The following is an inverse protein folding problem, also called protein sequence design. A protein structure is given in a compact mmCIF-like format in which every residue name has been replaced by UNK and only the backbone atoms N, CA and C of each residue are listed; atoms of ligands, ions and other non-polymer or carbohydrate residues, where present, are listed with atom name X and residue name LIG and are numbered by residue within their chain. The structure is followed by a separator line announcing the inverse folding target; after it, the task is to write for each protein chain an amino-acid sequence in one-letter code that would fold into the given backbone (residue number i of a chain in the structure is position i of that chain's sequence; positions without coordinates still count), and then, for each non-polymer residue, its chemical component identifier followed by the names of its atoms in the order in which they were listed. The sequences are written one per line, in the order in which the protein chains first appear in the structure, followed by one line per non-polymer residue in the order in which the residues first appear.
data_IF_619671674912
#
_entry.id   IF_619671674912
#
_cell.length_a   1.000
_cell.length_b   1.000
_cell.length_c   1.000
_cell.angle_alpha   90.00
_cell.angle_beta   90.00
_cell.angle_gamma   90.00
#
_symmetry.space_group_name_H-M   'P 1'
#
loop_
_entity.id
_entity.type
_entity.pdbx_description
1 polymer ?
#
# COMPACT_ATOMS: atom_id res chain seq x y z
N UNK A 1 -34.85 2.48 -7.94
CA UNK A 1 -33.85 2.06 -9.04
C UNK A 1 -32.17 2.30 -8.52
N UNK A 2 -31.81 3.16 -7.44
CA UNK A 2 -30.74 3.62 -6.91
C UNK A 2 -29.77 2.27 -6.43
N UNK A 3 -30.67 1.53 -5.56
CA UNK A 3 -30.20 0.14 -4.86
C UNK A 3 -29.33 -0.68 -5.55
N UNK A 4 -29.40 -1.10 -6.87
CA UNK A 4 -29.44 -2.05 -8.25
C UNK A 4 -28.07 -1.30 -8.48
N UNK A 5 -28.37 0.08 -8.78
CA UNK A 5 -26.96 0.48 -9.61
C UNK A 5 -25.74 0.78 -8.70
N UNK A 6 -25.79 0.76 -7.25
CA UNK A 6 -24.87 1.10 -6.27
C UNK A 6 -24.48 -0.12 -5.95
N UNK A 7 -25.16 -1.61 -5.59
CA UNK A 7 -24.03 -2.87 -5.83
C UNK A 7 -23.85 -2.77 -7.68
N UNK A 8 -24.11 -2.58 -8.24
CA UNK A 8 -23.44 -3.53 -9.75
C UNK A 8 -22.14 -2.32 -9.94
N UNK A 9 -22.02 -1.17 -9.64
CA UNK A 9 -20.55 0.04 -9.56
C UNK A 9 -19.98 -1.23 -8.04
N UNK A 10 -19.98 -1.56 -7.44
CA UNK A 10 -19.48 -2.20 -5.78
C UNK A 10 -19.10 -2.85 -6.23
N UNK A 11 -19.70 -4.27 -6.99
CA UNK A 11 -19.51 -5.63 -7.87
C UNK A 11 -17.90 -5.05 -8.83
N UNK A 12 -18.38 -3.97 -9.86
CA UNK A 12 -17.70 -3.72 -10.92
C UNK A 12 -16.60 -3.74 -10.54
N UNK A 13 -15.94 -2.59 -9.40
CA UNK A 13 -14.92 -2.07 -8.60
C UNK A 13 -14.07 -3.36 -7.96
N UNK A 14 -14.88 -4.28 -7.28
CA UNK A 14 -14.22 -5.83 -6.44
C UNK A 14 -13.49 -6.87 -7.93
N UNK A 15 -14.27 -6.86 -8.98
CA UNK A 15 -13.57 -7.73 -10.28
C UNK A 15 -12.95 -6.62 -9.99
N UNK A 16 -12.99 -5.63 -10.86
CA UNK A 16 -11.45 -4.51 -11.74
C UNK A 16 -10.43 -4.81 -10.83
N UNK A 17 -10.97 -4.80 -9.61
CA UNK A 17 -9.20 -4.82 -8.26
C UNK A 17 -8.98 -6.29 -8.54
N UNK A 18 -9.55 -7.36 -9.08
CA UNK A 18 -9.05 -8.63 -8.24
C UNK A 18 -8.77 -8.62 -9.84
N UNK A 19 -8.83 -8.21 -11.30
CA UNK A 19 -8.34 -8.15 -12.55
C UNK A 19 -7.22 -7.44 -12.46
N UNK A 20 -6.73 -6.94 -11.67
CA UNK A 20 -5.21 -6.25 -11.84
C UNK A 20 -5.11 -5.09 -12.08
N UNK A 21 -6.43 -4.24 -12.20
CA UNK A 21 -6.84 -3.18 -12.59
C UNK A 21 -6.13 -1.65 -11.33
N UNK A 22 -5.23 -0.93 -11.85
CA UNK A 22 -5.37 0.12 -10.94
C UNK A 22 -6.16 0.44 -9.96
N UNK A 23 -5.77 0.13 -8.38
CA UNK A 23 -6.97 0.26 -7.60
C UNK A 23 -7.23 1.61 -7.20
N UNK A 24 -6.27 2.56 -7.31
CA UNK A 24 -6.46 3.97 -7.01
C UNK A 24 -7.58 4.37 -8.17
N UNK A 25 -7.21 4.22 -9.16
CA UNK A 25 -8.34 4.62 -10.29
C UNK A 25 -9.51 4.03 -10.52
N UNK A 26 -9.47 2.82 -10.09
CA UNK A 26 -11.03 1.89 -10.36
C UNK A 26 -11.70 2.88 -8.62
N UNK A 27 -11.46 2.52 -7.73
CA UNK A 27 -11.79 3.75 -6.59
C UNK A 27 -12.16 5.18 -6.91
N UNK A 28 -11.32 5.98 -7.93
CA UNK A 28 -11.31 7.00 -7.88
C UNK A 28 -12.94 7.29 -8.45
N UNK A 29 -13.04 6.14 -9.59
CA UNK A 29 -14.05 6.02 -10.48
C UNK A 29 -15.73 5.50 -10.07
N UNK A 30 -15.63 4.73 -9.13
CA UNK A 30 -16.46 3.98 -8.58
C UNK A 30 -16.71 5.31 -7.18
N UNK A 31 -16.11 5.86 -6.84
CA UNK A 31 -16.33 7.15 -5.85
C UNK A 31 -17.27 7.71 -6.52
N UNK A 32 -16.54 8.17 -8.03
CA UNK A 32 -17.27 9.29 -8.85
C UNK A 32 -18.87 9.26 -9.23
N UNK A 33 -18.60 8.02 -9.27
CA UNK A 33 -20.25 7.17 -10.11
C UNK A 33 -21.28 7.35 -9.01
N UNK A 34 -20.70 6.73 -7.09
CA UNK A 34 -21.71 6.99 -6.36
C UNK A 34 -21.85 7.76 -6.16
N UNK A 35 -21.09 9.31 -5.93
CA UNK A 35 -21.36 10.34 -5.60
C UNK A 35 -22.66 11.07 -7.01
N UNK A 36 -22.44 10.50 -7.67
CA UNK A 36 -22.82 11.04 -8.84
C UNK A 36 -24.43 10.23 -8.96
N UNK A 37 -24.47 9.22 -8.47
CA UNK A 37 -25.86 8.76 -8.28
C UNK A 37 -26.58 8.92 -7.00
N UNK A 38 -25.87 9.33 -5.93
CA UNK A 38 -26.43 10.42 -5.26
C UNK A 38 -26.80 11.54 -5.25
N UNK A 39 -26.49 12.30 -6.49
CA UNK A 39 -26.73 13.49 -5.99
C UNK A 39 -25.66 14.89 -6.22
N UNK A 40 -24.59 14.15 -5.22
CA UNK A 40 -24.28 15.18 -4.31
C UNK A 40 -22.82 14.85 -4.82
N UNK A 41 -22.17 15.54 -5.95
CA UNK A 41 -21.03 15.39 -6.93
C UNK A 41 -20.17 16.13 -6.04
N UNK A 42 -20.55 17.48 -5.12
CA UNK A 42 -19.55 18.55 -4.39
C UNK A 42 -19.45 17.71 -3.45
N UNK A 43 -19.76 16.73 -2.63
CA UNK A 43 -19.10 16.16 -1.32
C UNK A 43 -17.76 15.22 -1.34
N UNK A 44 -17.24 15.02 -3.04
CA UNK A 44 -16.06 14.48 -3.19
C UNK A 44 -14.84 15.38 -3.23
N UNK A 45 -15.35 16.85 -3.53
CA UNK A 45 -14.66 17.95 -3.23
C UNK A 45 -14.10 18.02 -1.99
N UNK A 46 -15.14 18.31 -1.63
CA UNK A 46 -15.20 18.71 0.28
C UNK A 46 -14.35 17.69 0.64
N UNK A 47 -14.87 15.91 0.65
CA UNK A 47 -14.32 14.68 1.10
C UNK A 47 -12.29 15.10 0.80
N UNK A 48 -12.43 15.33 -0.45
CA UNK A 48 -10.85 15.55 -0.85
C UNK A 48 -10.24 16.70 0.06
N UNK A 49 -10.59 17.86 -0.08
CA UNK A 49 -10.29 18.76 0.39
C UNK A 49 -9.48 19.17 1.83
N UNK A 50 -11.31 18.31 2.60
CA UNK A 50 -10.29 17.65 3.90
C UNK A 50 -9.42 16.41 4.46
N UNK A 51 -9.89 15.99 3.59
CA UNK A 51 -7.91 14.74 3.34
C UNK A 51 -6.80 15.70 3.28
N UNK A 52 -6.65 16.26 2.18
CA UNK A 52 -5.89 17.40 2.25
C UNK A 52 -5.30 18.07 2.85
N UNK A 53 -6.44 18.62 3.32
CA UNK A 53 -6.26 19.96 4.80
C UNK A 53 -5.46 19.43 6.02
N UNK A 54 -5.74 17.81 5.95
CA UNK A 54 -5.35 17.43 7.53
C UNK A 54 -4.22 17.22 7.80
N UNK A 55 -3.33 18.18 8.89
CA UNK A 55 -2.07 18.08 8.75
C UNK A 55 -1.68 16.54 9.55
N UNK A 56 -2.89 16.06 10.26
CA UNK A 56 -2.44 14.92 11.24
C UNK A 56 -2.62 13.17 9.81
N UNK A 57 -2.73 13.77 8.71
CA UNK A 57 -2.63 12.54 7.57
C UNK A 57 -1.11 13.26 6.54
N UNK A 58 -1.12 14.07 6.14
CA UNK A 58 0.05 14.34 5.56
C UNK A 58 0.97 14.37 5.80
N UNK A 59 1.78 15.38 6.82
CA UNK A 59 2.65 15.28 7.66
C UNK A 59 3.48 14.09 8.31
N UNK A 60 3.07 13.12 8.91
CA UNK A 60 3.63 11.75 9.16
C UNK A 60 3.64 11.29 7.23
N UNK A 61 2.82 11.15 6.85
CA UNK A 61 3.02 10.26 4.97
C UNK A 61 4.07 11.35 4.50
N UNK A 62 4.43 12.31 4.69
CA UNK A 62 5.13 13.47 4.00
C UNK A 62 7.14 13.16 4.24
N UNK A 63 6.97 12.78 5.71
CA UNK A 63 8.00 12.53 6.46
C UNK A 63 8.26 10.86 6.28
N UNK A 64 7.06 9.60 6.48
CA UNK A 64 7.45 8.97 5.85
C UNK A 64 8.21 8.49 4.81
N UNK A 65 7.25 9.24 3.80
CA UNK A 65 7.84 9.21 2.47
C UNK A 65 9.70 10.15 1.98
N UNK A 66 10.34 10.95 3.21
CA UNK A 66 11.05 11.83 2.94
C UNK A 66 12.22 10.50 3.44
N UNK A 67 11.74 9.91 4.22
CA UNK A 67 13.01 8.74 5.68
C UNK A 67 13.17 7.69 4.67
N UNK A 68 12.04 6.84 3.80
CA UNK A 68 11.95 6.16 2.79
C UNK A 68 13.00 6.34 1.52
N UNK A 69 12.98 7.41 1.15
CA UNK A 69 13.60 8.02 0.02
C UNK A 69 14.81 8.04 0.43
N UNK A 70 15.56 8.40 1.36
CA UNK A 70 16.75 8.15 2.28
C UNK A 70 17.14 6.88 2.58
N UNK A 71 16.28 6.22 3.02
CA UNK A 71 17.01 4.82 3.18
C UNK A 71 16.92 3.86 2.03
N UNK A 72 16.39 4.08 0.68
CA UNK A 72 16.69 3.89 -0.11
C UNK A 72 18.02 4.42 -1.12
N UNK A 73 18.11 5.71 -0.79
CA UNK A 73 19.06 6.45 -1.94
C UNK A 73 20.69 5.64 -0.74
N UNK A 74 20.36 5.54 0.57
CA UNK A 74 22.04 4.86 1.34
C UNK A 74 21.89 3.63 0.38
N UNK A 75 20.70 2.78 0.46
CA UNK A 75 20.99 0.94 0.75
C UNK A 75 20.75 0.65 2.12
N UNK A 76 20.76 1.15 2.89
CA UNK A 76 20.43 0.68 4.18
C UNK A 76 19.25 -0.68 4.51
N UNK A 77 18.41 0.13 3.47
CA UNK A 77 16.97 -1.06 3.59
C UNK A 77 17.25 -2.46 3.14
N UNK A 78 18.09 -2.58 2.16
CA UNK A 78 18.57 -3.98 1.50
C UNK A 78 20.03 -4.30 2.32
N UNK A 79 20.58 -3.79 3.05
CA UNK A 79 21.92 -4.32 4.34
C UNK A 79 21.16 -4.95 5.36
N UNK A 80 19.69 -3.78 5.78
CA UNK A 80 19.22 -4.36 7.08
C UNK A 80 18.88 -5.55 7.17
N UNK A 81 18.33 -6.51 5.73
CA UNK A 81 17.40 -7.39 5.45
C UNK A 81 18.51 -8.30 5.54
N UNK A 82 19.62 -8.19 4.74
CA UNK A 82 21.18 -9.03 4.68
C UNK A 82 21.39 -9.21 5.67
N UNK A 83 21.29 -8.60 6.66
CA UNK A 83 21.63 -8.65 8.07
C UNK A 83 20.59 -10.08 9.00
N UNK A 84 19.52 -9.40 8.79
CA UNK A 84 18.44 -9.99 9.28
C UNK A 84 18.53 -11.50 8.62
N UNK A 85 18.78 -12.14 7.55
CA UNK A 85 18.52 -13.31 7.09
C UNK A 85 19.43 -14.16 6.96
N UNK A 86 20.82 -13.57 7.62
CA UNK A 86 21.86 -14.02 7.62
C UNK A 86 21.82 -15.21 8.86
N UNK A 87 21.52 -15.20 9.93
CA UNK A 87 20.95 -16.00 10.97
C UNK A 87 20.49 -17.32 10.89
N UNK A 88 19.26 -16.91 9.60
CA UNK A 88 18.28 -17.80 9.42
C UNK A 88 18.67 -18.84 8.05
N UNK A 89 19.56 -18.22 7.42
CA UNK A 89 20.12 -19.31 6.09
C UNK A 89 20.62 -20.59 6.51
N UNK A 90 21.13 -20.88 7.71
CA UNK A 90 21.35 -22.09 8.08
C UNK A 90 20.15 -23.23 8.58
N UNK A 91 18.98 -22.31 8.68
CA UNK A 91 17.86 -23.55 8.75
C UNK A 91 16.45 -23.27 7.93
N UNK A 92 17.23 -24.23 6.75
CA UNK A 92 16.08 -24.38 5.59
C UNK A 92 14.55 -24.40 5.53
N UNK A 93 14.31 -25.33 6.94
CA UNK A 93 12.72 -25.60 7.38
C UNK A 93 12.49 -24.51 7.85
N UNK A 94 13.10 -23.08 8.54
CA UNK A 94 12.42 -22.07 8.98
C UNK A 94 12.22 -21.53 7.97
N UNK A 95 12.55 -21.28 6.75
CA UNK A 95 13.11 -20.10 5.97
C UNK A 95 11.66 -19.13 5.49
N UNK A 96 10.70 -20.32 5.23
CA UNK A 96 8.92 -19.18 4.92
C UNK A 96 8.89 -18.76 6.16
N UNK A 97 8.15 -19.18 7.15
CA UNK A 97 8.11 -18.43 8.76
C UNK A 97 8.96 -17.38 8.87
N UNK A 98 10.04 -17.39 8.46
CA UNK A 98 10.90 -16.45 8.94
C UNK A 98 11.06 -15.30 7.89
N UNK A 99 11.00 -15.57 6.75
CA UNK A 99 10.60 -14.61 5.80
C UNK A 99 9.04 -13.59 5.78
N UNK A 100 8.52 -14.28 6.40
CA UNK A 100 7.56 -13.32 6.81
C UNK A 100 7.74 -12.42 8.52
N UNK A 101 8.13 -13.25 9.05
CA UNK A 101 8.39 -12.32 10.53
C UNK A 101 10.00 -11.07 9.35
N UNK A 102 10.66 -11.69 8.92
CA UNK A 102 11.48 -10.41 8.33
C UNK A 102 10.65 -9.48 7.66
N UNK A 103 9.78 -9.90 6.76
CA UNK A 103 8.84 -8.98 6.05
C UNK A 103 8.28 -8.05 6.85
N UNK A 104 7.76 -8.30 8.02
CA UNK A 104 6.93 -7.84 8.83
C UNK A 104 7.64 -6.90 9.97
N UNK A 105 9.02 -7.07 9.91
CA UNK A 105 9.75 -6.08 10.37
C UNK A 105 10.37 -5.33 9.92
N UNK A 106 10.68 -5.48 8.37
CA UNK A 106 11.14 -4.95 7.06
C UNK A 106 9.84 -3.92 7.14
N UNK A 107 8.85 -4.24 6.53
CA UNK A 107 7.45 -3.18 6.64
C UNK A 107 7.42 -2.35 8.14
N UNK A 108 7.76 -3.19 9.26
CA UNK A 108 7.53 -1.55 10.12
C UNK A 108 8.62 -0.26 10.46
N UNK A 109 9.78 -1.20 10.04
CA UNK A 109 10.79 -0.01 9.80
C UNK A 109 10.37 0.95 8.30
N UNK A 110 10.17 0.37 7.30
CA UNK A 110 10.18 0.69 6.20
C UNK A 110 8.53 1.12 5.95
N UNK A 111 8.53 2.48 5.89
CA UNK A 111 6.71 3.01 6.07
C UNK A 111 6.31 2.37 4.52
N UNK A 112 6.81 2.20 3.25
CA UNK A 112 6.28 1.75 2.37
C UNK A 112 6.44 0.12 2.17
N UNK A 113 5.36 -0.07 2.03
CA UNK A 113 5.32 -1.89 1.45
C UNK A 113 5.36 -2.34 0.37
N UNK A 114 6.14 -1.28 -0.75
CA UNK A 114 6.30 -1.79 -2.19
C UNK A 114 7.73 -1.90 -2.38
N UNK A 115 8.29 -1.28 -1.30
CA UNK A 115 9.60 -0.61 -0.94
C UNK A 115 10.09 -2.05 0.15
N UNK A 116 9.46 -2.32 1.03
CA UNK A 116 9.82 -3.42 1.82
C UNK A 116 10.19 -5.04 0.86
N UNK A 117 9.23 -4.88 0.23
CA UNK A 117 8.77 -6.46 -0.87
C UNK A 117 10.08 -6.34 -1.72
N UNK A 118 10.57 -5.29 -1.98
CA UNK A 118 11.74 -4.82 -3.23
C UNK A 118 12.97 -5.44 -2.61
N UNK A 119 13.03 -4.36 -1.81
CA UNK A 119 14.48 -5.34 -0.95
C UNK A 119 14.60 -6.33 0.00
N UNK A 120 12.94 -7.24 0.15
CA UNK A 120 12.95 -8.42 1.09
C UNK A 120 13.72 -9.34 -0.50
N UNK A 121 12.89 -9.64 -1.46
CA UNK A 121 12.13 -10.46 -2.23
C UNK A 121 13.62 -10.89 -2.80
N UNK A 122 14.39 -10.26 -3.59
CA UNK A 122 15.64 -10.59 -3.93
C UNK A 122 16.52 -11.39 -3.17
N UNK A 123 16.77 -11.36 -2.04
CA UNK A 123 17.50 -11.43 -0.64
C UNK A 123 16.90 -12.82 -0.14
N UNK A 124 15.44 -13.33 -0.33
CA UNK A 124 14.94 -14.43 0.33
C UNK A 124 14.78 -15.14 -0.77
N UNK A 125 14.41 -15.20 -2.22
CA UNK A 125 14.56 -15.70 -3.28
C UNK A 125 15.37 -15.43 -4.06
N UNK A 126 16.49 -15.75 -3.99
CA UNK A 126 17.57 -15.27 -4.50
C UNK A 126 17.90 -15.72 -6.16
#
# INVERSE_FOLDING_TARGET
MIFPATILIVAAAIVLIARRVDARLVLIVAGVLLAGLAGTPTRILDVFQNAVGRGDIIGPICTAMGYAFVLRHTGCDTQMVRLLIRPVRDLSWALVPAGVAIGFVTNMAITSQTAAAAAVGPILVP
#
